data_IF_061390782997
#
_entry.id   IF_061390782997
#
_cell.length_a   1.000
_cell.length_b   1.000
_cell.length_c   1.000
_cell.angle_alpha   90.00
_cell.angle_beta   90.00
_cell.angle_gamma   90.00
#
_symmetry.space_group_name_H-M   'P 1'
#
loop_
_entity.id
_entity.type
_entity.pdbx_description
1 polymer ?
#
# COMPACT_ATOMS: atom_id res chain seq x y z
N UNK A 1 -14.20 -14.49 4.85
CA UNK A 1 -13.09 -14.32 3.67
C UNK A 1 -11.91 -13.65 4.64
N UNK A 2 -11.18 -14.62 3.81
CA UNK A 2 -9.50 -14.24 4.44
C UNK A 2 -9.21 -13.08 3.05
N UNK A 3 -9.51 -11.97 3.14
CA UNK A 3 -8.81 -11.20 2.49
C UNK A 3 -7.33 -10.76 1.98
N UNK A 4 -6.71 -10.59 1.21
CA UNK A 4 -4.98 -10.69 0.67
C UNK A 4 -4.67 -9.22 0.58
N UNK A 5 -3.42 -8.94 1.20
CA UNK A 5 -3.41 -7.69 0.63
C UNK A 5 -3.75 -7.06 -0.46
N UNK A 6 -3.60 -7.64 -1.88
CA UNK A 6 -3.87 -7.56 -3.24
C UNK A 6 -5.11 -6.81 -2.74
N UNK A 7 -6.34 -7.51 -2.92
CA UNK A 7 -7.51 -7.27 -2.39
C UNK A 7 -7.82 -6.03 -2.00
N UNK A 8 -6.87 -5.14 -0.92
CA UNK A 8 -7.07 -3.81 -0.30
C UNK A 8 -6.24 -2.68 -1.31
N UNK A 9 -5.23 -3.79 -1.77
CA UNK A 9 -4.33 -2.68 -2.63
C UNK A 9 -5.33 -2.05 -3.87
N UNK A 10 -5.64 -3.01 -4.74
CA UNK A 10 -6.11 -3.34 -6.03
C UNK A 10 -7.62 -2.36 -6.04
N UNK A 11 -8.26 -2.46 -4.86
CA UNK A 11 -9.10 -1.40 -4.81
C UNK A 11 -8.96 0.34 -3.63
N UNK A 12 -7.78 0.38 -3.58
CA UNK A 12 -7.09 1.66 -3.56
C UNK A 12 -6.78 2.29 -4.89
N UNK A 13 -6.20 1.24 -5.73
CA UNK A 13 -5.64 1.75 -6.83
C UNK A 13 -6.84 2.42 -8.08
N UNK A 14 -8.21 1.27 -7.54
CA UNK A 14 -9.34 1.57 -8.53
C UNK A 14 -9.57 3.09 -7.97
N UNK A 15 -9.59 3.85 -6.36
CA UNK A 15 -10.14 4.15 -6.16
C UNK A 15 -9.66 5.80 -6.61
N UNK A 16 -8.35 5.24 -6.46
CA UNK A 16 -7.28 6.68 -6.36
C UNK A 16 -7.53 7.05 -8.33
N UNK A 17 -7.46 6.07 -8.83
CA UNK A 17 -7.15 6.10 -10.45
C UNK A 17 -5.84 6.68 -10.58
N UNK A 18 -4.89 5.95 -10.33
CA UNK A 18 -3.27 6.13 -10.45
C UNK A 18 -2.95 5.49 -11.54
N UNK A 19 -2.28 5.92 -12.86
CA UNK A 19 -1.41 5.08 -13.57
C UNK A 19 -0.35 4.50 -13.56
N UNK A 20 0.36 5.18 -13.03
CA UNK A 20 2.16 5.29 -11.71
C UNK A 20 1.76 4.24 -10.88
N UNK A 21 0.71 2.92 -10.38
CA UNK A 21 0.43 2.29 -9.43
C UNK A 21 1.92 1.87 -8.47
N UNK A 22 2.40 1.42 -9.76
CA UNK A 22 3.63 0.37 -9.22
C UNK A 22 4.38 1.29 -8.03
N UNK A 23 4.71 2.39 -8.32
CA UNK A 23 5.24 3.41 -7.20
C UNK A 23 5.16 3.18 -5.77
N UNK A 24 3.55 2.98 -5.83
CA UNK A 24 3.11 2.74 -4.51
C UNK A 24 3.13 1.77 -3.70
N UNK A 25 2.62 1.45 -2.25
CA UNK A 25 2.19 0.69 -1.30
C UNK A 25 1.79 0.99 -0.41
N UNK A 26 0.62 0.34 0.39
CA UNK A 26 0.08 -0.01 1.39
C UNK A 26 0.97 0.25 2.67
N UNK A 27 1.09 0.95 3.70
CA UNK A 27 1.65 0.64 5.17
C UNK A 27 0.91 0.60 6.18
N UNK A 28 1.45 -0.12 7.14
CA UNK A 28 0.81 -0.07 8.38
C UNK A 28 1.59 -0.30 9.51
N UNK A 29 1.63 0.37 10.65
CA UNK A 29 2.16 0.26 11.94
C UNK A 29 2.08 -1.06 12.90
N UNK A 30 2.93 -2.04 12.86
CA UNK A 30 2.94 -2.90 13.81
C UNK A 30 2.63 -3.08 15.23
N UNK A 31 2.59 -4.16 16.57
CA UNK A 31 2.94 -4.22 17.57
C UNK A 31 3.86 -3.84 18.27
N UNK A 32 5.19 -3.64 17.55
CA UNK A 32 6.01 -3.09 18.11
C UNK A 32 6.73 -1.56 17.52
N UNK A 33 6.02 -1.07 17.03
CA UNK A 33 5.53 0.59 16.55
C UNK A 33 6.62 0.83 15.44
N UNK A 34 6.92 -0.59 14.51
CA UNK A 34 7.66 -0.68 13.43
C UNK A 34 6.91 -0.26 12.08
N UNK A 35 7.26 0.78 11.41
CA UNK A 35 6.73 0.66 9.68
C UNK A 35 6.89 -0.31 9.22
N UNK A 36 5.53 -0.96 8.62
CA UNK A 36 5.60 -2.32 7.85
C UNK A 36 4.82 -2.29 6.63
N UNK A 37 5.65 -2.80 5.03
CA UNK A 37 4.86 -2.64 3.92
C UNK A 37 3.84 -3.55 4.10
N UNK A 38 2.72 -3.63 3.33
CA UNK A 38 1.34 -4.84 3.10
C UNK A 38 2.07 -5.72 2.21
N UNK A 39 2.25 -6.83 2.47
CA UNK A 39 2.83 -7.67 1.55
C UNK A 39 0.94 -8.27 0.55
N UNK A 40 1.32 -8.24 -0.63
CA UNK A 40 0.27 -8.36 -1.09
C UNK A 40 -0.45 -9.65 -1.28
N UNK A 41 0.53 -10.92 -1.58
CA UNK A 41 0.83 -11.96 -1.24
C UNK A 41 -0.06 -12.85 0.28
N UNK A 42 -0.21 -12.07 1.14
CA UNK A 42 -0.31 -12.47 2.68
C UNK A 42 -1.63 -12.01 2.67
N UNK A 43 -2.15 -12.58 3.43
CA UNK A 43 -3.90 -12.09 4.03
C UNK A 43 -3.75 -10.90 4.74
N UNK A 44 -4.53 -9.88 4.74
CA UNK A 44 -4.39 -8.95 5.86
C UNK A 44 -4.18 -9.26 7.41
N UNK A 45 -5.02 -9.98 7.46
CA UNK A 45 -5.46 -10.53 9.31
C UNK A 45 -4.15 -11.50 9.45
N UNK A 46 -3.07 -11.97 9.00
CA UNK A 46 -1.74 -12.65 9.08
C UNK A 46 -0.94 -11.24 9.24
N UNK A 47 -0.69 -10.52 8.68
CA UNK A 47 0.15 -9.30 9.11
C UNK A 47 0.01 -8.00 10.18
N UNK A 48 -1.48 -7.40 9.86
CA UNK A 48 -2.16 -6.62 10.66
C UNK A 48 -2.31 -7.10 11.57
N UNK A 49 -2.40 -7.57 13.14
CA UNK A 49 -2.94 -8.22 14.10
C UNK A 49 -3.37 -7.57 15.21
N UNK A 50 -3.43 -6.26 15.15
CA UNK A 50 -4.00 -4.75 15.72
C UNK A 50 -5.00 -4.58 14.80
N UNK A 51 -6.50 -4.46 15.57
CA UNK A 51 -7.71 -3.85 14.99
C UNK A 51 -8.89 -5.05 15.33
N UNK A 52 -9.79 -4.78 14.91
CA UNK A 52 -10.44 -3.13 14.68
C UNK A 52 -10.03 -1.85 15.46
N UNK A 53 -10.15 -0.93 14.79
CA UNK A 53 -9.83 -0.24 13.49
C UNK A 53 -8.67 -0.52 12.59
N UNK A 54 -8.65 -1.05 11.78
CA UNK A 54 -7.44 -1.28 11.05
C UNK A 54 -7.19 0.23 10.14
N UNK A 55 -5.58 0.55 10.25
CA UNK A 55 -5.32 1.61 9.39
C UNK A 55 -4.21 1.67 8.97
N UNK A 56 -4.60 1.71 7.48
CA UNK A 56 -3.31 1.51 6.14
C UNK A 56 -2.74 3.30 5.62
N UNK A 57 -1.73 3.18 5.46
CA UNK A 57 -1.02 4.55 4.60
C UNK A 57 -1.00 4.28 3.37
N UNK A 58 -1.45 4.89 2.41
CA UNK A 58 -0.70 4.77 1.05
C UNK A 58 0.41 5.78 0.87
N UNK A 59 1.11 5.10 0.11
CA UNK A 59 2.90 6.16 0.34
C UNK A 59 3.48 5.01 -0.86
N UNK A 60 4.50 6.41 -1.45
CA UNK A 60 5.34 6.21 -2.32
C UNK A 60 6.53 5.10 -1.75
N UNK A 61 6.65 3.88 -2.32
CA UNK A 61 7.62 2.78 -2.21
C UNK A 61 8.86 2.61 -2.82
N UNK A 62 8.52 3.14 -4.26
CA UNK A 62 10.07 3.17 -4.61
C UNK A 62 10.01 4.62 -4.98
N UNK A 63 10.51 5.29 -5.52
CA UNK A 63 11.45 6.56 -6.42
C UNK A 63 12.01 5.67 -7.67
N UNK A 64 11.38 6.42 -8.50
CA UNK A 64 12.29 6.22 -9.87
C UNK A 64 13.64 7.69 -9.78
N UNK A 65 15.06 6.93 -10.51
CA UNK A 65 15.99 7.32 -10.48
C UNK A 65 16.21 8.63 -11.31
N UNK A 66 15.26 9.15 -11.86
CA UNK A 66 14.89 10.44 -12.50
C UNK A 66 13.47 11.01 -12.48
N UNK A 67 13.08 12.00 -11.47
CA UNK A 67 11.96 12.36 -11.09
C UNK A 67 10.75 13.59 -12.68
N UNK A 68 11.89 12.74 -13.72
CA UNK A 68 10.97 13.34 -14.51
C UNK A 68 10.61 11.93 -15.94
N UNK A 69 10.52 10.68 -15.48
CA UNK A 69 10.40 9.62 -15.97
C UNK A 69 8.86 9.34 -15.03
N UNK A 70 8.29 10.41 -14.08
CA UNK A 70 6.98 10.05 -13.78
C UNK A 70 6.07 10.92 -14.85
N UNK A 71 5.13 10.10 -15.85
CA UNK A 71 4.86 10.80 -16.88
C UNK A 71 3.57 11.99 -16.94
N UNK A 72 3.21 12.04 -15.16
CA UNK A 72 2.13 12.92 -15.08
C UNK A 72 2.84 14.36 -14.12
N UNK A 73 2.87 15.55 -14.39
CA UNK A 73 3.25 16.43 -13.35
C UNK A 73 1.70 16.83 -12.65
N UNK A 74 1.53 15.32 -11.98
CA UNK A 74 0.66 15.86 -10.84
C UNK A 74 0.55 14.38 -9.66
N UNK A 75 1.49 14.47 -8.95
CA UNK A 75 1.47 14.22 -7.40
C UNK A 75 1.85 15.02 -6.62
#
# INVERSE_FOLDING_TARGET
RKALGKDLYDKVIIHTKLIESDYFGLQFTDTHNVEQWLDATKSIKKQRKTGPPYTFRFRVKFYTSDPRNLHEELT
#
